data_IF_296449264115
#
_entry.id   IF_296449264115
#
_cell.length_a   1.000
_cell.length_b   1.000
_cell.length_c   1.000
_cell.angle_alpha   90.00
_cell.angle_beta   90.00
_cell.angle_gamma   90.00
#
_symmetry.space_group_name_H-M   'P 1'
#
loop_
_entity.id
_entity.type
_entity.pdbx_description
1 polymer ?
#
# COMPACT_ATOMS: atom_id res chain seq x y z
N UNK A 1 -8.28 4.13 -11.28
CA UNK A 1 -7.79 3.17 -10.23
C UNK A 1 -6.19 2.70 -10.87
N UNK A 2 -5.31 2.78 -11.00
CA UNK A 2 -4.21 2.07 -11.35
C UNK A 2 -3.91 1.06 -10.22
N UNK A 3 -4.38 -0.25 -10.54
CA UNK A 3 -4.33 -1.38 -9.86
C UNK A 3 -2.88 -2.12 -10.76
N UNK A 4 -2.45 -2.48 -10.06
CA UNK A 4 -1.17 -3.60 -10.34
C UNK A 4 -1.49 -4.99 -10.34
N UNK A 5 -1.14 -5.92 -11.27
CA UNK A 5 -1.71 -7.25 -11.48
C UNK A 5 -0.23 -8.00 -11.51
N UNK A 6 -0.31 -9.29 -10.41
CA UNK A 6 0.38 -10.27 -10.11
C UNK A 6 0.88 -10.39 -11.33
N UNK A 7 2.45 -10.93 -11.27
CA UNK A 7 3.36 -11.55 -12.03
C UNK A 7 3.02 -12.66 -12.90
N UNK A 8 2.60 -12.64 -14.38
CA UNK A 8 2.06 -13.85 -14.78
C UNK A 8 3.12 -15.34 -15.20
N UNK A 9 2.88 -15.74 -13.94
CA UNK A 9 3.68 -17.15 -13.77
C UNK A 9 3.29 -18.26 -13.30
N UNK A 10 3.82 -19.40 -13.49
CA UNK A 10 3.72 -20.52 -12.78
C UNK A 10 3.96 -20.41 -11.34
N UNK A 11 3.13 -21.46 -10.09
CA UNK A 11 3.32 -21.31 -9.08
C UNK A 11 3.54 -22.87 -8.69
N UNK A 12 4.21 -22.81 -7.48
CA UNK A 12 4.70 -24.05 -7.31
C UNK A 12 3.37 -24.93 -6.62
N UNK A 13 3.59 -26.10 -6.88
CA UNK A 13 2.62 -27.52 -6.78
C UNK A 13 3.07 -28.25 -5.67
N UNK A 14 2.32 -28.05 -4.53
CA UNK A 14 2.44 -28.99 -3.51
C UNK A 14 2.59 -30.70 -3.35
N UNK A 15 3.39 -30.85 -3.01
CA UNK A 15 3.72 -32.73 -3.22
C UNK A 15 2.27 -33.21 -2.66
N UNK A 16 1.20 -33.01 -2.78
CA UNK A 16 -0.09 -33.91 -2.32
C UNK A 16 -0.46 -34.94 -3.77
N UNK A 17 -0.46 -36.04 -3.87
CA UNK A 17 -0.94 -36.80 -4.91
C UNK A 17 -2.18 -36.73 -4.85
N UNK A 18 -3.17 -35.71 -4.38
CA UNK A 18 -4.76 -35.64 -4.83
C UNK A 18 -5.02 -33.81 -4.86
N UNK A 19 -4.29 -33.28 -5.70
CA UNK A 19 -4.90 -32.57 -6.23
C UNK A 19 -5.77 -32.52 -7.36
N UNK A 20 -7.05 -32.51 -7.10
CA UNK A 20 -7.83 -32.24 -8.75
C UNK A 20 -7.13 -31.50 -9.75
N UNK A 21 -7.51 -32.29 -10.86
CA UNK A 21 -6.87 -31.67 -12.22
C UNK A 21 -6.42 -30.20 -12.34
N UNK A 22 -7.75 -29.72 -12.21
CA UNK A 22 -8.25 -28.34 -12.28
C UNK A 22 -7.21 -27.32 -11.37
N UNK A 23 -7.40 -27.91 -10.21
CA UNK A 23 -6.38 -26.98 -8.74
C UNK A 23 -4.88 -27.17 -9.45
N UNK A 24 -4.88 -28.14 -10.17
CA UNK A 24 -3.28 -28.59 -10.38
C UNK A 24 -2.87 -27.39 -11.85
N UNK A 25 -3.86 -27.26 -12.38
CA UNK A 25 -3.74 -26.21 -13.78
C UNK A 25 -3.35 -25.25 -13.46
N UNK A 26 -4.57 -24.71 -12.65
CA UNK A 26 -4.79 -23.09 -11.74
C UNK A 26 -3.00 -23.13 -11.10
N UNK A 27 -2.56 -23.87 -10.51
CA UNK A 27 -1.10 -23.51 -10.25
C UNK A 27 0.32 -23.70 -11.27
N UNK A 28 0.01 -24.38 -11.85
CA UNK A 28 1.38 -24.66 -13.23
C UNK A 28 1.12 -24.17 -14.13
N UNK A 29 -0.27 -23.70 -14.86
CA UNK A 29 0.14 -22.71 -15.66
C UNK A 29 0.20 -21.13 -16.08
N UNK A 30 1.19 -20.75 -16.44
CA UNK A 30 1.39 -19.35 -16.42
C UNK A 30 0.08 -18.14 -16.30
N UNK A 31 -0.16 -17.74 -15.16
CA UNK A 31 -1.37 -16.43 -15.61
C UNK A 31 -1.19 -15.25 -14.50
N UNK A 32 -1.68 -14.43 -15.09
CA UNK A 32 -1.73 -13.06 -14.00
C UNK A 32 -3.27 -12.85 -13.30
N UNK A 33 -3.17 -12.07 -12.37
CA UNK A 33 -4.25 -11.55 -11.81
C UNK A 33 -4.17 -10.26 -11.34
N UNK A 34 -5.46 -9.48 -12.04
CA UNK A 34 -5.58 -8.32 -11.83
C UNK A 34 -7.07 -7.66 -11.08
N UNK A 35 -6.41 -7.35 -9.62
CA UNK A 35 -7.80 -6.54 -9.15
C UNK A 35 -8.49 -5.81 -9.20
N UNK A 36 -9.78 -5.75 -10.31
CA UNK A 36 -10.41 -3.85 -10.73
C UNK A 36 -11.03 -3.51 -9.68
N UNK A 37 -11.02 -4.17 -8.41
CA UNK A 37 -11.83 -3.59 -7.15
C UNK A 37 -13.93 -4.41 -7.27
N UNK A 38 -14.20 -4.15 -5.94
CA UNK A 38 -15.63 -4.53 -5.57
C UNK A 38 -15.53 -6.53 -6.31
N UNK A 39 -14.60 -7.22 -5.42
CA UNK A 39 -13.73 -8.41 -6.09
C UNK A 39 -14.00 -9.39 -7.06
N UNK A 40 -14.14 -8.25 -8.32
CA UNK A 40 -13.71 -8.67 -9.82
C UNK A 40 -12.25 -8.04 -10.11
N UNK A 41 -12.10 -9.22 -10.80
CA UNK A 41 -10.69 -9.91 -10.98
C UNK A 41 -10.63 -10.39 -12.60
N UNK A 42 -9.47 -9.39 -13.46
CA UNK A 42 -9.32 -10.18 -14.41
C UNK A 42 -8.37 -10.96 -14.61
N UNK A 43 -8.14 -12.07 -15.05
CA UNK A 43 -7.02 -12.84 -15.27
C UNK A 43 -6.79 -13.38 -16.32
N UNK A 44 -5.85 -12.89 -16.84
CA UNK A 44 -4.48 -13.52 -17.81
C UNK A 44 -4.35 -14.71 -18.17
N UNK A 45 -4.80 -15.72 -18.96
CA UNK A 45 -4.21 -17.11 -19.15
C UNK A 45 -3.05 -17.19 -19.81
N UNK A 46 -2.58 -18.57 -19.70
CA UNK A 46 -1.29 -18.82 -20.65
C UNK A 46 -1.52 -18.81 -21.77
N UNK A 47 -2.66 -18.59 -22.10
CA UNK A 47 -2.91 -18.43 -24.06
C UNK A 47 -3.27 -16.95 -24.12
N UNK A 48 -2.84 -16.26 -23.68
CA UNK A 48 -3.02 -14.58 -23.37
C UNK A 48 -4.42 -14.57 -23.63
N UNK A 49 -5.48 -15.38 -23.46
CA UNK A 49 -7.06 -14.62 -22.99
C UNK A 49 -6.77 -14.38 -21.83
N UNK A 50 -8.25 -13.28 -21.74
CA UNK A 50 -8.17 -12.73 -20.56
C UNK A 50 -9.98 -12.95 -20.30
N UNK A 51 -10.34 -13.18 -19.08
CA UNK A 51 -11.41 -13.45 -18.27
C UNK A 51 -11.80 -13.05 -17.39
N UNK A 52 -12.91 -12.00 -16.95
CA UNK A 52 -13.09 -11.92 -15.42
C UNK A 52 -13.82 -13.10 -14.90
N UNK A 53 -13.66 -12.68 -13.35
CA UNK A 53 -13.88 -13.43 -12.12
C UNK A 53 -14.27 -12.53 -11.11
N UNK A 54 -15.81 -12.92 -11.09
CA UNK A 54 -16.05 -12.18 -10.26
C UNK A 54 -16.27 -13.26 -8.66
N UNK A 55 -15.61 -13.16 -7.57
CA UNK A 55 -15.12 -14.23 -6.69
C UNK A 55 -16.21 -14.22 -5.88
N UNK A 56 -17.26 -13.04 -5.70
CA UNK A 56 -17.69 -13.23 -4.70
C UNK A 56 -18.80 -13.94 -5.17
N UNK A 57 -19.78 -13.89 -6.52
CA UNK A 57 -20.56 -15.14 -6.93
C UNK A 57 -19.71 -15.75 -7.37
N UNK A 58 -18.57 -16.29 -7.34
CA UNK A 58 -18.17 -17.75 -7.73
C UNK A 58 -18.52 -17.79 -9.20
N UNK A 59 -18.34 -16.84 -9.75
CA UNK A 59 -18.21 -16.69 -11.60
C UNK A 59 -17.17 -16.49 -12.29
N UNK A 60 -17.46 -16.84 -13.46
CA UNK A 60 -15.98 -16.52 -14.61
C UNK A 60 -16.06 -16.40 -15.93
N UNK A 61 -16.12 -15.68 -16.59
CA UNK A 61 -16.18 -15.23 -18.07
C UNK A 61 -15.89 -16.58 -19.04
N UNK A 62 -15.09 -17.71 -18.87
CA UNK A 62 -14.58 -18.17 -19.53
C UNK A 62 -15.55 -19.63 -20.27
N UNK A 63 -14.81 -20.15 -21.53
CA UNK A 63 -15.94 -20.91 -21.57
C UNK A 63 -16.40 -22.22 -20.72
N UNK A 64 -15.14 -22.97 -20.25
CA UNK A 64 -15.40 -23.89 -19.26
C UNK A 64 -16.57 -23.45 -17.88
N UNK A 65 -16.39 -22.35 -17.42
CA UNK A 65 -17.99 -21.81 -16.57
C UNK A 65 -19.20 -21.72 -17.45
N UNK A 66 -18.65 -21.01 -18.31
CA UNK A 66 -20.18 -20.70 -19.84
C UNK A 66 -20.59 -21.56 -19.88
N UNK A 67 -20.52 -23.08 -20.13
CA UNK A 67 -21.06 -23.86 -20.70
C UNK A 67 -21.32 -25.42 -20.01
N UNK A 68 -20.01 -25.21 -18.65
CA UNK A 68 -19.98 -26.05 -17.40
C UNK A 68 -21.09 -25.96 -16.11
N UNK A 69 -20.94 -24.40 -15.98
CA UNK A 69 -21.01 -23.63 -14.43
C UNK A 69 -19.94 -24.42 -13.28
N UNK A 70 -19.37 -25.12 -14.35
CA UNK A 70 -17.79 -25.59 -13.02
C UNK A 70 -16.95 -24.63 -12.58
N UNK A 71 -16.89 -25.30 -10.98
CA UNK A 71 -15.61 -23.88 -10.52
C UNK A 71 -14.18 -24.15 -11.39
N UNK A 72 -13.99 -23.30 -12.17
CA UNK A 72 -12.78 -23.15 -13.51
C UNK A 72 -11.82 -23.28 -12.62
N UNK A 73 -10.47 -23.46 -13.56
CA UNK A 73 -9.43 -23.29 -13.40
C UNK A 73 -8.72 -21.59 -12.60
N UNK A 74 -9.58 -20.75 -13.22
CA UNK A 74 -9.76 -19.41 -13.03
C UNK A 74 -9.83 -18.28 -11.95
N UNK A 75 -10.81 -18.93 -11.19
CA UNK A 75 -11.57 -19.33 -9.80
C UNK A 75 -10.49 -19.58 -9.05
N UNK A 76 -10.49 -20.80 -9.44
CA UNK A 76 -9.08 -21.75 -8.15
C UNK A 76 -7.63 -20.43 -8.43
N UNK A 77 -6.97 -20.06 -9.04
CA UNK A 77 -5.80 -19.27 -9.45
C UNK A 77 -6.05 -17.84 -8.69
N UNK A 78 -7.12 -17.05 -8.74
CA UNK A 78 -7.46 -15.96 -7.83
C UNK A 78 -7.21 -16.36 -6.58
N UNK A 79 -8.12 -17.49 -6.37
CA UNK A 79 -8.26 -17.40 -4.31
C UNK A 79 -7.18 -17.93 -4.37
N UNK A 80 -6.24 -18.41 -4.91
CA UNK A 80 -4.34 -19.11 -4.95
C UNK A 80 -3.84 -18.14 -4.86
N UNK A 81 -3.65 -17.02 -5.70
CA UNK A 81 -2.73 -15.66 -5.90
C UNK A 81 -3.29 -14.54 -3.77
N UNK A 82 -4.50 -14.79 -4.21
CA UNK A 82 -4.67 -13.80 -2.69
C UNK A 82 -4.28 -15.00 -1.53
N UNK A 83 -4.42 -15.89 -1.25
CA UNK A 83 -3.53 -16.75 -1.09
C UNK A 83 -2.54 -16.71 0.06
N UNK A 84 -1.47 -16.64 -1.36
CA UNK A 84 -0.42 -16.40 -1.08
C UNK A 84 -0.17 -14.94 -1.18
N UNK A 85 -0.96 -13.83 -1.23
CA UNK A 85 -0.59 -12.38 -0.74
C UNK A 85 0.19 -12.00 -2.08
N UNK A 86 -0.06 -12.00 -2.75
CA UNK A 86 0.19 -11.79 -4.44
C UNK A 86 -0.97 -10.82 -5.26
N UNK A 87 -2.20 -11.21 -4.98
CA UNK A 87 -3.42 -10.25 -5.16
C UNK A 87 -3.84 -9.77 -4.08
N UNK A 88 -4.74 -8.80 -3.78
CA UNK A 88 -5.94 -8.36 -2.73
C UNK A 88 -6.77 -9.19 -2.61
N UNK A 89 -7.45 -9.47 -1.50
CA UNK A 89 -8.79 -9.87 -1.21
C UNK A 89 -9.97 -9.19 -1.70
N UNK A 90 -10.97 -9.46 -1.86
CA UNK A 90 -11.95 -8.42 -2.22
C UNK A 90 -12.22 -7.13 -1.19
N UNK A 91 -12.79 -6.37 -1.93
CA UNK A 91 -12.59 -5.12 -0.47
C UNK A 91 -11.47 -4.51 -1.03
N UNK A 92 -10.40 -4.88 -1.67
CA UNK A 92 -9.01 -4.11 -1.54
C UNK A 92 -8.13 -3.84 -3.19
N UNK A 93 -7.47 -2.96 -3.47
CA UNK A 93 -6.88 -2.87 -4.48
C UNK A 93 -4.99 -2.76 -4.22
N UNK A 94 -4.75 -3.38 -5.06
CA UNK A 94 -3.23 -3.39 -5.40
C UNK A 94 -2.52 -1.84 -5.74
N UNK A 95 -1.90 -1.54 -5.18
CA UNK A 95 -1.34 0.09 -5.34
C UNK A 95 0.24 0.07 -4.79
N UNK A 96 1.09 0.89 -5.89
CA UNK A 96 2.64 0.42 -5.38
C UNK A 96 2.68 1.57 -4.39
N UNK A 97 3.34 1.22 -3.52
CA UNK A 97 4.58 2.04 -2.41
C UNK A 97 4.79 3.38 -2.94
N UNK A 98 4.28 4.38 -2.49
CA UNK A 98 4.99 5.77 -3.14
C UNK A 98 6.66 6.37 -3.06
N UNK A 99 7.17 5.46 -1.96
CA UNK A 99 8.84 5.59 -1.49
C UNK A 99 9.16 4.45 -2.42
N UNK A 100 9.20 2.95 -2.15
CA UNK A 100 9.86 2.50 -2.86
C UNK A 100 9.17 1.09 -3.81
N UNK A 101 7.80 1.89 -4.60
CA UNK A 101 7.45 0.85 -5.55
C UNK A 101 6.49 -0.69 -5.26
N UNK A 102 7.00 -0.94 -4.11
CA UNK A 102 6.54 -2.18 -3.77
C UNK A 102 4.90 -1.96 -3.71
N UNK A 103 4.44 -3.75 -3.79
CA UNK A 103 3.29 -3.50 -4.13
C UNK A 103 2.51 -3.71 -2.31
N UNK A 104 1.39 -2.75 -2.63
CA UNK A 104 0.90 -2.73 -0.84
C UNK A 104 -0.81 -2.88 -1.75
N UNK A 105 -1.68 -3.67 -0.58
CA UNK A 105 -2.98 -4.11 -0.69
C UNK A 105 -3.66 -2.74 0.13
N UNK A 106 -4.85 -1.86 -0.33
CA UNK A 106 -5.28 -0.94 0.32
C UNK A 106 -6.69 -1.00 -0.11
N UNK A 107 -7.39 -0.85 0.94
CA UNK A 107 -8.78 -0.43 0.70
C UNK A 107 -9.31 0.28 -0.63
N UNK A 108 -10.42 -0.23 -1.69
CA UNK A 108 -10.69 0.10 -2.65
C UNK A 108 -11.30 1.61 -2.22
N UNK A 109 -11.85 2.40 -1.42
CA UNK A 109 -12.45 3.11 -1.59
C UNK A 109 -10.82 4.69 -0.45
N UNK A 110 -10.25 3.84 -0.18
CA UNK A 110 -9.05 4.32 0.35
C UNK A 110 -8.41 5.56 -0.79
N UNK A 111 -8.01 6.74 -0.07
CA UNK A 111 -7.76 7.99 -1.07
C UNK A 111 -5.94 8.60 -0.24
N UNK A 112 -5.20 8.99 -1.62
CA UNK A 112 -4.30 9.89 -1.08
C UNK A 112 -2.86 9.06 -1.20
N UNK A 113 -1.74 9.20 -0.97
CA UNK A 113 -1.09 8.47 -1.06
C UNK A 113 -1.01 6.85 -0.40
N UNK A 114 -0.37 5.85 -0.98
CA UNK A 114 -0.11 4.62 0.38
C UNK A 114 1.09 4.04 0.51
N UNK A 115 1.91 3.10 1.41
CA UNK A 115 3.12 3.78 1.59
C UNK A 115 2.95 1.78 2.24
N UNK A 116 3.81 1.38 1.83
CA UNK A 116 4.03 -0.07 2.33
C UNK A 116 4.52 -0.16 4.21
N UNK A 117 3.92 -1.30 4.88
CA UNK A 117 4.36 -1.30 6.33
C UNK A 117 5.72 -0.85 6.52
N UNK A 118 6.98 -0.96 6.23
CA UNK A 118 8.25 -0.61 6.17
C UNK A 118 8.53 1.38 6.10
N UNK A 119 7.34 1.86 4.89
CA UNK A 119 7.48 3.17 4.90
C UNK A 119 6.54 4.16 5.26
N UNK A 120 5.27 3.42 5.68
CA UNK A 120 4.31 3.97 6.43
C UNK A 120 4.30 4.38 8.17
N UNK A 121 4.72 5.45 7.99
CA UNK A 121 4.67 6.78 9.00
C UNK A 121 3.56 6.74 10.02
N UNK A 122 3.66 6.16 11.55
CA UNK A 122 2.46 6.46 12.34
C UNK A 122 2.69 7.07 13.51
N UNK A 123 1.54 7.49 14.02
CA UNK A 123 1.96 8.37 15.61
C UNK A 123 2.49 7.64 16.99
N UNK A 124 3.91 8.49 17.05
CA UNK A 124 4.52 7.59 18.42
C UNK A 124 5.48 7.03 17.43
N UNK A 125 6.33 6.54 16.23
CA UNK A 125 7.44 6.32 15.58
C UNK A 125 8.33 7.12 15.46
N UNK A 126 9.83 6.62 15.62
CA UNK A 126 10.81 7.38 15.08
C UNK A 126 11.04 7.23 13.70
N UNK A 127 11.72 8.59 13.55
CA UNK A 127 12.03 9.46 12.14
C UNK A 127 13.11 9.70 12.23
N UNK A 128 13.50 10.12 11.20
CA UNK A 128 15.24 10.95 11.17
C UNK A 128 14.64 11.63 9.70
N UNK A 129 14.79 12.91 9.76
CA UNK A 129 14.97 14.12 8.97
C UNK A 129 16.18 14.26 7.57
N UNK A 130 15.71 14.02 6.78
CA UNK A 130 16.74 13.75 5.69
C UNK A 130 17.54 14.98 5.46
N UNK A 131 16.83 16.07 5.88
CA UNK A 131 17.44 17.51 5.82
C UNK A 131 18.68 17.62 6.84
N UNK A 132 18.37 17.72 7.83
CA UNK A 132 19.22 17.24 9.30
C UNK A 132 19.97 16.13 9.65
N UNK A 133 19.28 15.15 9.66
CA UNK A 133 20.17 13.61 9.71
C UNK A 133 19.77 13.84 11.25
N UNK A 134 18.85 14.53 11.74
CA UNK A 134 18.40 14.35 13.32
C UNK A 134 17.00 13.02 13.40
N UNK A 135 17.22 12.84 14.86
CA UNK A 135 15.94 11.98 15.31
C UNK A 135 14.97 12.39 15.72
N UNK A 136 13.68 12.37 15.44
CA UNK A 136 12.07 12.97 15.72
C UNK A 136 11.60 11.77 16.34
N UNK A 137 10.35 12.31 17.09
CA UNK A 137 9.31 11.72 17.32
C UNK A 137 8.32 11.91 16.61
N UNK A 138 7.63 11.18 16.32
CA UNK A 138 6.34 11.72 15.10
C UNK A 138 5.58 11.97 16.42
N UNK A 139 4.20 12.78 16.26
CA UNK A 139 3.20 13.35 17.04
C UNK A 139 2.27 12.20 16.63
N UNK A 140 1.79 13.24 14.95
CA UNK A 140 0.41 13.07 14.35
C UNK A 140 1.41 13.18 12.89
N UNK A 141 0.20 12.11 12.34
CA UNK A 141 -0.07 12.45 10.77
C UNK A 141 -1.57 12.92 9.82
N UNK A 142 -1.25 14.00 9.53
CA UNK A 142 -2.45 14.79 8.74
C UNK A 142 -2.73 14.31 7.45
N UNK A 143 -3.98 14.39 7.21
CA UNK A 143 -4.71 14.15 5.91
C UNK A 143 -4.59 14.61 4.88
N UNK A 144 -4.32 16.08 5.31
CA UNK A 144 -3.88 17.25 4.92
C UNK A 144 -2.37 17.29 4.04
N UNK A 145 -2.66 17.58 2.71
CA UNK A 145 -1.66 17.71 2.19
C UNK A 145 -0.34 19.09 2.58
N UNK A 146 1.07 18.67 2.03
CA UNK A 146 2.08 19.93 2.27
C UNK A 146 1.63 21.11 1.71
N UNK A 147 1.04 21.48 0.92
CA UNK A 147 0.76 22.78 0.22
C UNK A 147 -0.90 23.30 1.06
N UNK A 148 -1.41 22.62 1.44
CA UNK A 148 -2.64 23.17 2.13
C UNK A 148 -2.64 23.24 3.47
N UNK A 149 -1.47 22.98 4.53
CA UNK A 149 -1.45 23.30 5.71
C UNK A 149 -0.19 24.30 5.48
N UNK A 150 -0.66 25.39 6.47
CA UNK A 150 0.61 26.75 6.87
C UNK A 150 1.24 26.75 7.83
N UNK A 151 2.23 26.83 8.23
CA UNK A 151 3.25 26.75 9.52
C UNK A 151 2.82 28.45 10.11
N UNK A 152 2.37 27.90 11.46
CA UNK A 152 2.65 28.49 12.88
C UNK A 152 1.60 30.28 12.08
N UNK A 153 0.71 29.91 11.31
CA UNK A 153 -0.04 31.02 11.21
C UNK A 153 0.33 32.33 10.68
N UNK A 154 1.70 31.82 9.53
CA UNK A 154 2.20 32.64 8.49
C UNK A 154 1.41 31.90 7.28
N UNK A 155 1.68 32.74 5.77
CA UNK A 155 0.85 32.70 4.50
C UNK A 155 1.87 31.81 4.24
N UNK A 156 3.12 31.06 4.59
CA UNK A 156 3.86 29.88 3.84
C UNK A 156 3.04 28.95 4.06
N UNK A 157 2.88 27.82 3.56
CA UNK A 157 2.73 26.62 3.47
C UNK A 157 3.86 25.38 4.14
N UNK A 158 3.89 24.41 4.01
CA UNK A 158 4.48 23.30 4.81
C UNK A 158 5.32 23.04 3.27
N UNK A 159 4.71 22.78 1.98
CA UNK A 159 5.22 22.78 1.05
C UNK A 159 6.39 24.00 0.65
N UNK A 160 5.89 25.04 0.24
CA UNK A 160 6.59 26.20 0.15
C UNK A 160 7.37 26.69 1.27
N UNK A 161 7.58 25.97 2.17
CA UNK A 161 9.26 26.72 3.46
C UNK A 161 10.01 26.00 2.85
N UNK A 162 11.33 27.09 2.85
CA UNK A 162 12.57 27.50 2.15
C UNK A 162 13.24 25.75 2.22
N UNK A 163 12.94 25.17 3.13
CA UNK A 163 13.91 23.73 3.73
C UNK A 163 13.12 22.59 3.09
N UNK A 164 11.56 22.84 1.93
CA UNK A 164 11.21 21.39 1.81
C UNK A 164 11.01 21.75 0.80
N UNK A 165 11.62 22.75 -0.19
CA UNK A 165 10.83 23.15 -1.75
C UNK A 165 11.51 21.73 -2.53
N UNK A 166 12.22 21.14 -2.35
CA UNK A 166 12.56 19.66 -3.20
C UNK A 166 11.72 18.40 -2.64
N UNK A 167 10.76 18.72 -1.60
CA UNK A 167 9.99 17.82 -1.45
C UNK A 167 8.48 18.03 -2.22
N UNK A 168 8.17 16.66 -2.11
CA UNK A 168 6.09 16.86 -2.89
C UNK A 168 5.54 17.64 -2.27
N UNK A 169 5.34 18.15 -2.88
CA UNK A 169 3.94 19.29 -1.95
C UNK A 169 2.25 18.47 -2.49
N UNK A 170 2.08 17.25 -2.77
CA UNK A 170 0.63 16.18 -2.86
C UNK A 170 1.34 15.13 -1.96
N UNK A 171 2.05 15.09 -0.65
CA UNK A 171 1.96 14.48 0.73
C UNK A 171 1.26 14.79 2.02
N UNK A 172 1.05 13.92 3.05
CA UNK A 172 0.57 14.53 3.93
C UNK A 172 1.54 14.86 4.50
N UNK A 173 0.83 15.87 5.61
CA UNK A 173 2.09 16.46 6.54
C UNK A 173 2.04 15.59 8.21
N UNK A 174 3.40 15.81 8.26
CA UNK A 174 3.83 14.95 9.52
C UNK A 174 4.21 15.71 10.58
N UNK A 175 3.33 15.41 11.70
CA UNK A 175 3.92 16.69 12.93
C UNK A 175 4.54 15.24 13.96
N UNK A 176 5.96 16.10 14.15
CA UNK A 176 7.19 15.85 14.92
C UNK A 176 8.05 16.54 15.80
N UNK A 177 7.90 15.35 16.96
CA UNK A 177 8.88 16.69 17.88
C UNK A 177 10.64 15.86 17.72
N UNK A 178 11.44 16.91 18.47
CA UNK A 178 12.67 16.71 18.51
C UNK A 178 12.72 16.06 20.12
N UNK A 179 13.53 14.95 20.29
CA UNK A 179 13.63 14.70 21.43
C UNK A 179 14.49 15.12 22.49
N UNK A 180 15.05 16.17 22.12
CA UNK A 180 16.05 17.01 23.40
C UNK A 180 15.21 18.20 24.25
N UNK A 181 14.58 17.56 24.59
CA UNK A 181 13.79 17.68 26.16
C UNK A 181 14.72 17.88 27.04
N UNK A 182 14.93 19.10 27.45
CA UNK A 182 16.27 19.85 28.31
C UNK A 182 15.58 19.37 29.82
N UNK A 183 15.98 18.24 30.34
CA UNK A 183 15.18 17.89 31.79
C UNK A 183 15.73 19.27 32.96
N UNK A 184 14.74 20.05 33.28
CA UNK A 184 15.72 21.07 34.56
C UNK A 184 15.50 20.20 35.72
N UNK A 185 16.47 20.83 36.37
CA UNK A 185 16.38 19.77 37.99
C UNK A 185 15.50 19.28 38.58
N UNK A 186 14.32 20.63 37.81
CA UNK A 186 12.86 20.03 38.76
C UNK A 186 11.66 19.60 37.88
N UNK A 187 12.08 18.57 36.74
CA UNK A 187 11.57 18.36 36.27
C UNK A 187 11.59 18.49 34.44
N UNK A 188 10.72 18.09 33.76
CA UNK A 188 10.43 18.56 32.50
C UNK A 188 9.57 20.25 32.15
N UNK A 189 10.26 20.59 31.08
CA UNK A 189 9.35 21.66 30.64
C UNK A 189 8.50 21.52 30.00
N UNK A 190 7.44 21.24 29.68
CA UNK A 190 6.52 21.00 28.75
C UNK A 190 6.56 22.14 27.43
N UNK A 191 6.24 23.10 28.51
CA UNK A 191 5.98 24.16 27.14
C UNK A 191 7.67 24.61 26.31
N UNK A 192 8.65 23.55 26.61
CA UNK A 192 9.76 23.57 25.21
C UNK A 192 10.14 22.48 24.22
N UNK A 193 8.85 22.03 24.33
CA UNK A 193 8.12 20.75 23.49
C UNK A 193 7.91 21.47 22.31
N UNK A 194 8.09 21.95 21.01
CA UNK A 194 7.58 22.10 20.41
C UNK A 194 7.69 21.40 18.99
N UNK A 195 6.47 20.96 18.82
CA UNK A 195 5.67 20.24 17.70
C UNK A 195 6.66 20.71 16.39
N UNK A 196 6.71 20.26 15.47
CA UNK A 196 7.42 20.66 14.29
C UNK A 196 6.31 19.82 13.02
N UNK A 197 5.96 20.34 11.73
CA UNK A 197 5.02 20.36 10.60
C UNK A 197 6.31 20.01 9.67
N UNK A 198 6.37 18.81 8.87
CA UNK A 198 7.32 18.64 7.43
C UNK A 198 6.65 17.69 6.66
N UNK A 199 6.85 17.59 5.24
CA UNK A 199 6.40 16.92 4.18
C UNK A 199 6.43 15.50 4.85
N UNK A 200 5.26 14.55 4.74
CA UNK A 200 6.13 12.61 5.07
C UNK A 200 6.93 12.39 4.00
N UNK A 201 7.49 12.83 2.96
CA UNK A 201 8.55 12.56 2.14
C UNK A 201 10.09 12.71 2.59
N UNK A 202 9.56 14.16 3.52
CA UNK A 202 11.57 14.45 4.37
C UNK A 202 11.07 13.84 5.63
N UNK A 203 10.66 12.95 6.27
CA UNK A 203 11.31 11.86 7.22
C UNK A 203 11.14 10.19 6.69
N UNK A 204 12.06 9.73 7.24
CA UNK A 204 12.34 8.17 6.85
C UNK A 204 12.45 7.33 8.23
N UNK A 205 11.33 6.81 8.48
CA UNK A 205 11.30 5.89 9.28
C UNK A 205 12.34 5.25 10.24
N UNK A 206 12.97 5.25 11.30
CA UNK A 206 14.38 4.80 11.91
C UNK A 206 13.86 3.56 12.29
N UNK A 207 14.55 2.74 12.24
CA UNK A 207 14.78 1.38 12.93
C UNK A 207 14.93 1.38 14.22
#
# INVERSE_FOLDING_TARGET
MNTTASPKTALPVPSSDHLEERSRRALTEPMSVLALGDGLYEVESASDHTYLVDLEAGRCTCPDYVFREARCKHIRRVAIEITHGRTPPPGEIAVACRDCGETTFVDEDASGPFYCETHEIHAGDAVRDRETGDRLTVVDVSDLRADAVTIGGSDTTVADYATNEDYDPDVPVVGAVYPHATVAKNGVVPGSLKVYVFPRTRLEKAT
#
